data_IF_498960360678
#
_entry.id   IF_498960360678
#
_cell.length_a   1.000
_cell.length_b   1.000
_cell.length_c   1.000
_cell.angle_alpha   90.00
_cell.angle_beta   90.00
_cell.angle_gamma   90.00
#
_symmetry.space_group_name_H-M   'P 1'
#
loop_
_entity.id
_entity.type
_entity.pdbx_description
1 polymer ?
#
# COMPACT_ATOMS: atom_id res chain seq x y z
N UNK A 1 4.40 15.26 14.16
CA UNK A 1 5.32 14.07 13.43
C UNK A 1 4.68 14.18 11.53
N UNK A 2 5.85 14.01 10.92
CA UNK A 2 6.09 14.55 9.76
C UNK A 2 4.98 13.55 9.13
N UNK A 3 4.33 13.38 8.32
CA UNK A 3 2.90 12.45 7.51
C UNK A 3 3.12 12.85 5.91
N UNK A 4 2.87 11.71 5.46
CA UNK A 4 3.24 12.58 3.70
C UNK A 4 1.52 11.06 3.57
N UNK A 5 0.41 11.94 2.89
CA UNK A 5 -0.44 11.18 2.75
C UNK A 5 -0.24 10.22 0.95
N UNK A 6 -0.21 9.29 0.85
CA UNK A 6 -0.57 8.94 -0.57
C UNK A 6 -1.85 8.37 -0.97
N UNK A 7 -2.33 8.16 -2.22
CA UNK A 7 -3.65 7.84 -2.40
C UNK A 7 -3.50 6.41 -2.88
N UNK A 8 -4.12 5.16 -2.68
CA UNK A 8 -4.09 3.59 -2.79
C UNK A 8 -4.90 3.75 -4.40
N UNK A 9 -5.20 4.81 -5.36
CA UNK A 9 -6.47 4.36 -5.88
C UNK A 9 -6.47 3.45 -6.14
N UNK A 10 -8.03 2.99 -6.91
CA UNK A 10 -8.54 1.01 -7.41
C UNK A 10 -7.96 0.02 -5.99
N UNK A 11 -7.32 0.43 -5.48
CA UNK A 11 -6.90 -0.89 -4.57
C UNK A 11 -8.14 -1.25 -3.61
N UNK A 12 -9.01 -0.47 -2.95
CA UNK A 12 -10.00 -1.38 -2.28
C UNK A 12 -10.98 -2.20 -3.33
N UNK A 13 -11.42 -1.45 -4.54
CA UNK A 13 -11.55 -2.26 -6.00
C UNK A 13 -11.13 -3.47 -6.04
N UNK A 14 -9.46 -3.66 -6.62
CA UNK A 14 -8.93 -4.42 -6.67
C UNK A 14 -9.21 -5.95 -5.88
N UNK A 15 -9.22 -5.46 -4.66
CA UNK A 15 -9.39 -6.33 -3.25
C UNK A 15 -10.59 -7.05 -3.48
N UNK A 16 -11.42 -6.16 -3.44
CA UNK A 16 -13.07 -6.57 -3.91
C UNK A 16 -13.04 -7.66 -4.62
N UNK A 17 -12.50 -7.28 -5.83
CA UNK A 17 -12.91 -8.03 -7.53
C UNK A 17 -11.69 -9.36 -6.84
N UNK A 18 -10.68 -9.46 -6.14
CA UNK A 18 -10.11 -10.44 -6.06
C UNK A 18 -9.08 -10.15 -7.27
N UNK A 19 -8.65 -9.37 -7.79
CA UNK A 19 -8.12 -9.24 -8.94
C UNK A 19 -6.60 -9.10 -8.48
N UNK A 20 -5.20 -9.97 -8.41
CA UNK A 20 -4.24 -10.22 -8.53
C UNK A 20 -3.63 -9.22 -9.26
N UNK A 21 -3.57 -8.84 -10.09
CA UNK A 21 -3.24 -8.03 -11.22
C UNK A 21 -2.92 -6.46 -11.03
N UNK A 22 -4.63 -6.30 -10.63
CA UNK A 22 -4.88 -4.97 -10.42
C UNK A 22 -4.10 -4.40 -8.62
N UNK A 23 -4.55 -5.59 -7.58
CA UNK A 23 -3.80 -5.29 -6.44
C UNK A 23 -2.50 -4.69 -7.26
N UNK A 24 -1.15 -5.58 -7.39
CA UNK A 24 -0.04 -5.44 -8.07
C UNK A 24 0.44 -3.67 -8.23
N UNK A 25 -0.42 -3.87 -9.23
CA UNK A 25 -0.78 -2.04 -10.17
C UNK A 25 -0.89 -1.14 -9.35
N UNK A 26 -1.75 -1.07 -8.57
CA UNK A 26 -2.38 -0.38 -7.29
C UNK A 26 -1.46 0.12 -6.49
N UNK A 27 -0.75 -0.97 -5.68
CA UNK A 27 0.14 -0.81 -4.94
C UNK A 27 1.55 -0.29 -5.63
N UNK A 28 2.10 -0.93 -6.76
CA UNK A 28 3.79 -0.29 -7.39
C UNK A 28 3.12 1.37 -7.59
N UNK A 29 1.74 1.72 -8.19
CA UNK A 29 1.52 3.27 -7.83
C UNK A 29 1.80 4.01 -6.50
N UNK A 30 0.96 3.55 -5.98
CA UNK A 30 1.04 4.08 -4.49
C UNK A 30 2.47 4.25 -4.10
N UNK A 31 3.84 3.30 -3.77
CA UNK A 31 4.89 3.14 -3.36
C UNK A 31 5.88 4.00 -4.69
N UNK A 32 5.45 4.21 -5.91
CA UNK A 32 5.96 4.95 -6.56
C UNK A 32 5.81 6.43 -6.18
N UNK A 33 4.90 6.63 -5.70
CA UNK A 33 4.15 7.92 -5.18
C UNK A 33 4.49 8.25 -3.75
N UNK A 34 5.14 7.52 -3.08
CA UNK A 34 5.80 7.69 -1.66
C UNK A 34 7.03 7.76 -2.03
N UNK A 35 7.45 9.66 -0.85
CA UNK A 35 9.03 9.46 -0.56
C UNK A 35 9.13 8.64 -0.08
N UNK A 36 11.10 8.15 -0.79
CA UNK A 36 11.46 6.97 -0.33
C UNK A 36 11.64 7.00 1.19
N UNK A 37 12.17 8.24 1.69
CA UNK A 37 12.70 8.29 3.52
C UNK A 37 11.27 8.02 4.45
N UNK A 38 10.04 7.28 4.28
CA UNK A 38 9.14 6.95 4.63
C UNK A 38 9.48 5.22 4.98
N UNK A 39 9.29 5.12 6.65
CA UNK A 39 9.83 3.84 6.55
C UNK A 39 8.31 3.03 7.75
N UNK A 40 7.83 3.54 7.64
CA UNK A 40 6.69 3.50 8.06
C UNK A 40 4.98 3.80 7.80
N UNK A 41 4.45 2.72 7.28
CA UNK A 41 3.19 2.73 6.39
C UNK A 41 1.59 2.85 7.43
N UNK A 42 1.11 3.61 7.90
CA UNK A 42 -0.25 3.54 8.11
C UNK A 42 -1.44 2.87 6.88
N UNK A 43 -2.37 1.97 7.04
CA UNK A 43 -3.40 1.38 5.83
C UNK A 43 -4.55 1.74 6.46
N UNK A 44 -4.98 2.99 5.72
CA UNK A 44 -6.45 3.50 6.10
C UNK A 44 -7.43 2.87 6.12
N UNK A 45 -7.44 1.85 5.38
CA UNK A 45 -8.90 1.33 5.10
C UNK A 45 -8.84 -0.32 5.67
N UNK A 46 -9.94 -1.10 6.54
CA UNK A 46 -10.03 -2.14 6.47
C UNK A 46 -9.44 -3.24 5.78
N UNK A 47 -9.71 -3.20 4.91
CA UNK A 47 -9.16 -4.19 3.38
C UNK A 47 -8.06 -4.60 3.16
N UNK A 48 -6.85 -3.40 3.35
CA UNK A 48 -5.62 -3.78 2.78
C UNK A 48 -4.57 -4.23 3.96
N UNK A 49 -5.27 -4.43 4.78
CA UNK A 49 -4.58 -5.75 5.70
C UNK A 49 -4.29 -7.09 4.91
N UNK A 50 -5.57 -7.47 3.96
CA UNK A 50 -5.61 -8.70 2.98
C UNK A 50 -4.54 -8.73 2.18
N UNK A 51 -3.59 -7.40 1.55
CA UNK A 51 -2.55 -7.47 0.71
C UNK A 51 -1.47 -7.34 1.60
N UNK A 52 -1.32 -6.92 2.76
CA UNK A 52 -0.25 -6.35 3.17
C UNK A 52 1.29 -7.13 3.09
N UNK A 53 1.54 -8.56 2.37
CA UNK A 53 2.85 -8.78 1.62
C UNK A 53 2.91 -8.45 0.47
N UNK A 54 1.65 -7.89 -0.41
CA UNK A 54 2.35 -7.26 -1.54
C UNK A 54 2.65 -6.02 -1.34
N UNK A 55 2.00 -5.20 -0.33
CA UNK A 55 3.08 -3.93 0.31
C UNK A 55 3.90 -4.08 0.08
N UNK A 56 4.63 -5.02 1.49
CA UNK A 56 5.71 -5.38 1.83
C UNK A 56 7.02 -5.27 0.70
N UNK A 57 6.38 -6.38 -0.33
CA UNK A 57 7.40 -6.82 -1.52
C UNK A 57 7.34 -5.94 -1.99
N UNK A 58 6.63 -4.69 -2.69
CA UNK A 58 6.54 -3.95 -3.51
C UNK A 58 7.92 -2.66 -2.65
N UNK A 59 7.84 -2.32 -1.17
CA UNK A 59 8.89 -1.61 -0.84
C UNK A 59 9.90 -2.36 0.02
N UNK A 60 10.94 -3.11 -0.86
CA UNK A 60 11.85 -3.50 0.61
C UNK A 60 12.88 -2.32 1.32
N UNK A 61 12.49 -2.47 2.85
CA UNK A 61 12.74 -1.39 3.66
C UNK A 61 11.56 -1.01 4.61
N UNK A 62 10.46 -0.65 4.57
CA UNK A 62 9.27 -0.33 5.22
C UNK A 62 9.82 -1.42 6.81
N UNK A 63 9.80 -0.96 7.70
CA UNK A 63 10.08 -1.23 9.15
C UNK A 63 8.51 -1.76 9.37
N UNK A 64 7.34 -0.70 9.44
CA UNK A 64 6.21 -0.79 10.15
C UNK A 64 5.13 -0.68 9.15
N UNK A 65 4.04 -2.05 9.57
CA UNK A 65 2.71 -1.29 8.72
C UNK A 65 1.79 -1.51 9.83
N UNK A 66 1.25 -0.63 10.03
CA UNK A 66 -0.08 -0.50 10.58
C UNK A 66 -1.16 -0.34 9.84
N UNK A 67 -2.30 -1.23 10.59
CA UNK A 67 -3.92 -1.42 10.12
C UNK A 67 -4.98 -0.77 10.87
#
# INVERSE_FOLDING_TARGET
LDVHQTAAFGLAQAIDAADPVSIRAAVAQAMADTPEGITDIVLGCTHYGLVADVIRAARPGIRRLYD
#
